data_IF_834233294453
#
_entry.id   IF_834233294453
#
_cell.length_a   1.000
_cell.length_b   1.000
_cell.length_c   1.000
_cell.angle_alpha   90.00
_cell.angle_beta   90.00
_cell.angle_gamma   90.00
#
_symmetry.space_group_name_H-M   'P 1'
#
loop_
_entity.id
_entity.type
_entity.pdbx_description
1 polymer ?
#
# COMPACT_ATOMS: atom_id res chain seq x y z
N UNK A 1 12.86 -11.13 16.26
CA UNK A 1 12.29 -11.45 15.13
C UNK A 1 12.48 -11.66 13.67
N UNK A 2 13.00 -11.90 12.98
CA UNK A 2 13.24 -11.91 11.74
C UNK A 2 11.52 -11.83 10.82
N UNK A 3 11.02 -10.59 10.79
CA UNK A 3 10.39 -10.88 9.49
C UNK A 3 10.51 -11.10 8.45
N UNK A 4 9.74 -12.37 7.38
CA UNK A 4 10.10 -12.66 5.79
C UNK A 4 9.30 -11.61 5.34
N UNK A 5 10.14 -10.61 4.71
CA UNK A 5 9.75 -9.50 4.12
C UNK A 5 8.76 -10.14 2.90
N UNK A 6 8.60 -11.17 1.98
CA UNK A 6 7.56 -12.11 1.40
C UNK A 6 6.58 -11.82 1.70
N UNK A 7 6.02 -11.73 3.31
CA UNK A 7 4.63 -11.42 4.23
C UNK A 7 4.25 -9.81 4.53
N UNK A 8 4.72 -8.91 3.69
CA UNK A 8 4.55 -7.87 4.42
C UNK A 8 3.58 -6.81 2.87
N UNK A 9 2.57 -6.62 3.11
CA UNK A 9 1.80 -5.18 2.51
C UNK A 9 2.00 -3.89 3.12
N UNK A 10 2.44 -3.38 1.37
CA UNK A 10 2.44 -1.89 1.55
C UNK A 10 1.34 -1.08 1.63
N UNK A 11 0.55 -0.26 2.19
CA UNK A 11 -0.86 0.33 2.33
C UNK A 11 -0.58 2.15 2.25
N UNK A 12 -0.82 2.65 1.13
CA UNK A 12 -1.21 4.09 0.84
C UNK A 12 -2.78 5.03 0.79
N UNK A 13 -3.63 4.18 0.92
CA UNK A 13 -4.55 4.36 0.72
C UNK A 13 -5.65 4.31 1.86
N UNK A 14 -6.90 3.80 1.31
CA UNK A 14 -8.43 3.44 2.41
C UNK A 14 -7.89 2.08 3.69
N UNK A 15 -7.03 1.42 3.37
CA UNK A 15 -6.11 0.36 3.78
C UNK A 15 -5.21 1.15 4.83
N UNK A 16 -5.11 1.88 4.86
CA UNK A 16 -4.15 2.85 6.13
C UNK A 16 -4.68 2.99 7.59
N UNK A 17 -4.11 2.25 8.44
CA UNK A 17 -4.43 2.40 9.56
C UNK A 17 -4.98 3.72 10.11
N UNK A 18 -6.48 4.37 10.53
CA UNK A 18 -6.84 5.23 10.77
C UNK A 18 -7.84 5.79 9.83
N UNK A 19 -8.06 5.28 8.49
CA UNK A 19 -8.19 5.88 7.28
C UNK A 19 -9.65 4.86 7.16
N UNK A 20 -11.06 5.67 7.32
CA UNK A 20 -12.34 4.49 6.94
C UNK A 20 -12.57 3.75 7.49
N UNK A 21 -13.44 2.98 7.48
CA UNK A 21 -14.46 1.59 7.63
C UNK A 21 -13.63 0.09 7.48
N UNK A 22 -12.64 0.61 6.50
CA UNK A 22 -11.60 -0.48 5.67
C UNK A 22 -10.66 -0.60 6.79
N UNK A 23 -9.83 -0.39 7.25
CA UNK A 23 -8.74 -0.19 8.35
C UNK A 23 -9.73 -1.75 9.50
N UNK A 24 -11.07 -0.81 10.18
CA UNK A 24 -11.54 -1.46 10.75
C UNK A 24 -12.15 -3.22 10.61
N UNK A 25 -12.73 -3.04 8.92
CA UNK A 25 -12.83 -4.69 8.46
C UNK A 25 -11.44 -5.18 9.00
N UNK A 26 -10.85 -4.56 8.52
CA UNK A 26 -9.37 -5.39 8.44
C UNK A 26 -9.21 -5.66 10.09
N UNK A 27 -9.15 -5.12 10.41
CA UNK A 27 -8.93 -5.38 12.21
C UNK A 27 -10.38 -6.19 13.06
N UNK A 28 -11.40 -6.25 12.21
CA UNK A 28 -12.42 -7.14 13.24
C UNK A 28 -12.21 -8.48 12.62
N UNK A 29 -11.80 -8.51 11.04
CA UNK A 29 -11.68 -9.85 10.64
C UNK A 29 -10.69 -10.82 11.13
N UNK A 30 -9.68 -9.94 11.18
CA UNK A 30 -7.97 -10.81 11.20
C UNK A 30 -7.04 -9.75 12.92
N UNK A 31 -7.99 -10.44 13.38
CA UNK A 31 -7.32 -10.39 14.81
C UNK A 31 -5.74 -10.49 14.79
N UNK A 32 -5.15 -11.19 14.16
CA UNK A 32 -3.82 -11.17 14.00
C UNK A 32 -2.87 -10.45 13.18
N UNK A 33 -3.66 -9.84 12.51
CA UNK A 33 -3.23 -8.41 11.33
C UNK A 33 -1.92 -7.61 12.33
N UNK A 34 -0.64 -7.01 12.38
CA UNK A 34 -0.15 -6.18 12.60
C UNK A 34 0.18 -4.98 11.87
N UNK A 35 0.61 -3.93 12.47
CA UNK A 35 1.27 -2.77 11.98
C UNK A 35 2.56 -3.01 12.22
N UNK A 36 3.56 -3.47 11.34
CA UNK A 36 4.73 -3.85 11.21
C UNK A 36 5.70 -2.74 11.33
N UNK A 37 5.26 -1.21 10.63
CA UNK A 37 5.71 -0.18 10.25
C UNK A 37 4.94 0.80 9.86
N UNK A 38 4.65 2.06 10.96
CA UNK A 38 3.84 3.42 10.98
C UNK A 38 4.25 4.32 9.97
N UNK A 39 5.40 4.28 9.19
CA UNK A 39 5.74 5.11 8.42
C UNK A 39 6.82 4.22 7.08
N UNK A 40 6.75 4.26 5.75
CA UNK A 40 7.21 3.46 5.04
C UNK A 40 7.19 4.24 3.64
N UNK A 41 8.26 4.47 2.60
CA UNK A 41 7.90 4.76 1.47
C UNK A 41 8.12 4.19 0.36
N UNK A 42 7.74 4.13 -0.94
CA UNK A 42 7.56 4.12 -1.86
C UNK A 42 7.90 4.74 -3.18
N UNK A 43 9.21 4.50 -3.75
CA UNK A 43 9.71 4.81 -4.59
C UNK A 43 9.66 4.80 -6.10
N UNK A 44 9.29 6.49 -6.95
CA UNK A 44 9.65 5.99 -8.10
C UNK A 44 7.98 6.00 -8.27
N UNK A 45 6.74 6.49 -7.61
CA UNK A 45 5.27 6.47 -7.57
C UNK A 45 5.07 7.54 -7.00
N UNK A 46 4.07 7.99 -7.40
CA UNK A 46 2.89 9.33 -7.26
C UNK A 46 1.79 8.78 -7.03
N UNK A 47 1.03 9.79 -5.85
CA UNK A 47 -0.28 8.94 -5.59
C UNK A 47 -1.44 9.94 -6.29
N UNK A 48 -2.46 9.66 -7.00
CA UNK A 48 -3.65 10.11 -7.30
C UNK A 48 -4.84 9.21 -6.73
N UNK A 49 -5.78 10.49 -7.06
CA UNK A 49 -7.11 9.98 -6.94
C UNK A 49 -7.88 10.13 -7.82
N UNK A 50 -9.03 8.97 -8.43
CA UNK A 50 -9.92 9.10 -8.79
C UNK A 50 -11.41 9.16 -8.08
N UNK A 51 -11.74 7.79 -8.35
CA UNK A 51 -13.24 7.28 -7.51
C UNK A 51 -12.13 6.56 -6.42
N UNK A 52 -11.33 6.01 -6.64
CA UNK A 52 -10.54 5.62 -5.01
C UNK A 52 -8.67 6.12 -5.35
N UNK A 53 -7.96 6.03 -4.53
CA UNK A 53 -6.72 6.31 -4.73
C UNK A 53 -6.07 5.02 -5.42
N UNK A 54 -5.28 5.67 -6.16
CA UNK A 54 -4.08 4.71 -6.88
C UNK A 54 -2.64 5.11 -7.14
N UNK A 55 -1.29 4.55 -7.25
CA UNK A 55 0.07 4.74 -7.25
C UNK A 55 0.25 4.63 -8.96
N UNK A 56 0.89 5.32 -9.43
CA UNK A 56 1.11 5.18 -10.80
C UNK A 56 3.07 6.16 -10.93
N UNK A 57 3.70 4.99 -11.56
CA UNK A 57 5.12 5.00 -11.65
C UNK A 57 5.49 6.71 -12.21
N UNK A 58 6.16 7.32 -11.57
CA UNK A 58 7.07 8.79 -11.80
C UNK A 58 8.13 8.70 -10.74
N UNK A 59 9.06 9.07 -11.66
CA UNK A 59 10.40 8.79 -11.12
C UNK A 59 10.53 9.97 -10.69
N UNK A 60 11.37 9.81 -9.19
CA UNK A 60 11.90 10.97 -8.16
C UNK A 60 10.58 10.86 -7.15
N UNK A 61 9.57 10.63 -7.87
CA UNK A 61 7.94 10.46 -6.69
C UNK A 61 8.51 9.72 -5.26
N UNK A 62 7.29 10.28 -4.29
CA UNK A 62 7.77 9.10 -3.48
C UNK A 62 5.92 9.21 -2.73
N UNK A 63 5.02 7.91 -2.41
CA UNK A 63 4.24 7.65 -1.88
C UNK A 63 4.60 7.38 -0.33
N UNK A 64 4.42 7.89 0.35
CA UNK A 64 4.51 7.72 1.87
C UNK A 64 2.98 6.84 2.19
N UNK A 65 3.09 5.76 3.17
CA UNK A 65 2.57 4.52 3.20
C UNK A 65 2.72 3.70 4.67
N UNK A 66 2.24 2.68 5.09
CA UNK A 66 2.60 1.91 5.83
C UNK A 66 2.93 0.34 5.93
N UNK A 67 3.33 -0.33 6.57
CA UNK A 67 3.48 -1.64 6.45
C UNK A 67 2.78 -2.46 7.20
N UNK A 68 1.82 -3.73 6.90
CA UNK A 68 1.15 -4.54 7.40
C UNK A 68 1.67 -5.90 6.90
N UNK A 69 1.54 -6.96 8.31
CA UNK A 69 1.61 -8.29 8.24
C UNK A 69 0.34 -9.06 9.27
N UNK A 70 0.71 -10.23 9.21
CA UNK A 70 0.07 -11.00 9.63
C UNK A 70 0.60 -12.64 9.93
N UNK A 71 0.52 -12.97 10.86
CA UNK A 71 0.88 -14.34 11.18
C UNK A 71 0.16 -15.30 10.70
N UNK A 72 -1.45 -15.17 10.05
CA UNK A 72 -2.24 -15.73 8.96
C UNK A 72 -2.01 -14.83 8.01
N UNK A 73 -1.15 -14.80 7.09
CA UNK A 73 -0.72 -13.89 5.83
C UNK A 73 -1.62 -14.53 4.70
N UNK A 74 -1.80 -15.58 4.27
CA UNK A 74 -2.94 -15.99 3.15
C UNK A 74 -4.46 -15.67 3.68
N UNK A 75 -5.32 -15.63 4.66
CA UNK A 75 -6.00 -15.10 5.20
C UNK A 75 -5.98 -13.57 5.13
N UNK A 76 -4.92 -13.04 5.55
CA UNK A 76 -4.97 -11.34 5.42
C UNK A 76 -4.65 -11.01 3.55
N UNK A 77 -4.44 -11.66 2.78
CA UNK A 77 -3.93 -11.50 1.69
C UNK A 77 -5.53 -11.76 0.64
N UNK A 78 -6.11 -12.88 0.92
CA UNK A 78 -7.50 -13.19 0.12
C UNK A 78 -7.93 -11.98 0.91
N UNK A 79 -8.62 -11.31 2.32
CA UNK A 79 -9.37 -10.11 2.74
C UNK A 79 -8.66 -9.04 1.98
N UNK A 80 -7.82 -9.02 1.64
CA UNK A 80 -7.34 -7.69 0.55
C UNK A 80 -7.33 -7.67 -0.61
N UNK A 81 -7.36 -9.11 -1.09
CA UNK A 81 -7.76 -9.04 -2.55
C UNK A 81 -9.56 -9.42 -2.64
N UNK A 82 -10.30 -9.63 -1.99
CA UNK A 82 -11.44 -9.34 -2.15
C UNK A 82 -11.85 -7.54 -1.65
N UNK A 83 -11.12 -7.04 -0.65
CA UNK A 83 -11.55 -5.79 -0.62
C UNK A 83 -10.85 -4.75 -1.51
N UNK A 84 -9.87 -4.83 -2.23
CA UNK A 84 -8.97 -4.69 -3.50
C UNK A 84 -9.61 -5.13 -5.14
N UNK A 85 -11.06 -5.63 -4.87
CA UNK A 85 -11.06 -6.43 -6.22
C UNK A 85 -10.33 -7.08 -6.86
N UNK A 86 -9.27 -7.67 -6.82
CA UNK A 86 -8.40 -8.01 -6.92
C UNK A 86 -8.96 -9.37 -7.83
N UNK A 87 -8.09 -9.58 -9.21
CA UNK A 87 -7.78 -8.68 -10.05
C UNK A 87 -8.66 -7.99 -11.33
N UNK A 88 -9.39 -7.85 -10.99
CA UNK A 88 -10.74 -6.83 -11.84
C UNK A 88 -10.47 -5.72 -11.76
N UNK A 89 -9.96 -5.23 -10.49
CA UNK A 89 -10.00 -3.47 -10.38
C UNK A 89 -8.49 -2.89 -9.65
N UNK A 90 -8.05 -3.89 -8.58
CA UNK A 90 -6.67 -3.33 -8.91
C UNK A 90 -5.57 -4.67 -8.86
N UNK A 91 -4.71 -4.70 -9.52
CA UNK A 91 -3.74 -5.48 -9.63
C UNK A 91 -2.78 -5.78 -8.29
N UNK A 92 -2.17 -6.72 -7.98
CA UNK A 92 -0.66 -6.97 -7.24
C UNK A 92 0.16 -7.37 -7.63
N UNK A 93 1.41 -6.42 -6.68
CA UNK A 93 2.59 -6.87 -7.62
C UNK A 93 3.51 -6.63 -6.40
N UNK A 94 4.78 -6.91 -6.16
CA UNK A 94 5.75 -6.37 -5.29
C UNK A 94 7.00 -5.32 -5.65
N UNK A 95 6.76 -4.50 -4.75
CA UNK A 95 7.92 -3.46 -4.38
C UNK A 95 9.21 -3.68 -3.49
N UNK A 96 10.19 -2.49 -4.16
CA UNK A 96 11.10 -2.51 -2.93
C UNK A 96 10.64 -0.68 -2.35
N UNK A 97 10.14 -0.73 -0.58
CA UNK A 97 9.65 0.30 -0.03
C UNK A 97 11.52 0.93 1.41
N UNK A 98 11.58 2.02 1.44
CA UNK A 98 12.67 2.58 2.15
C UNK A 98 11.37 2.31 3.94
N UNK A 99 12.31 1.99 4.56
CA UNK A 99 11.20 2.24 6.08
C UNK A 99 11.81 3.70 6.46
N UNK A 100 10.95 4.14 7.26
CA UNK A 100 11.23 5.51 7.95
C UNK A 100 12.06 5.10 9.12
N UNK A 101 12.31 4.58 9.98
CA UNK A 101 13.36 4.10 10.96
C UNK A 101 14.89 3.69 10.13
N UNK A 102 15.19 3.56 9.37
CA UNK A 102 16.15 3.04 8.63
C UNK A 102 15.78 3.17 7.19
N UNK A 103 16.07 4.75 6.54
CA UNK A 103 16.18 4.83 4.77
C UNK A 103 17.24 4.03 4.51
N UNK A 104 17.95 3.88 4.73
CA UNK A 104 18.79 2.95 3.95
C UNK A 104 18.69 0.90 4.00
N UNK A 105 17.67 0.66 4.95
CA UNK A 105 17.79 -0.24 4.74
C UNK A 105 15.85 -0.79 3.97
N UNK A 106 15.80 -1.17 2.64
CA UNK A 106 14.93 -1.51 1.64
C UNK A 106 14.07 -2.80 2.24
N UNK A 107 13.05 -3.05 1.48
CA UNK A 107 12.30 -4.64 2.13
C UNK A 107 11.13 -4.49 0.62
N UNK A 108 11.15 -6.00 0.59
CA UNK A 108 10.25 -6.28 -0.24
C UNK A 108 8.77 -6.11 0.37
N UNK A 109 7.86 -5.46 -0.49
CA UNK A 109 6.49 -5.68 0.16
C UNK A 109 5.39 -5.99 -1.04
N UNK A 110 4.48 -6.25 -0.86
CA UNK A 110 3.15 -6.62 -1.84
C UNK A 110 2.22 -5.19 -1.37
N UNK A 111 1.80 -4.65 -2.44
CA UNK A 111 1.76 -3.20 -3.06
C UNK A 111 0.25 -3.56 -4.01
N UNK A 112 -0.92 -2.69 -3.81
CA UNK A 112 -2.06 -2.74 -4.62
C UNK A 112 -1.68 -1.74 -5.54
N UNK A 113 -2.31 -1.73 -7.09
CA UNK A 113 -2.57 -0.71 -7.88
C UNK A 113 -3.14 -1.06 -9.29
N UNK A 114 -4.70 0.07 -8.98
CA UNK A 114 -5.46 0.53 -9.78
C UNK A 114 -5.10 -0.15 -11.55
N UNK A 115 -6.10 -1.12 -12.21
CA UNK A 115 -5.94 -1.30 -13.41
C UNK A 115 -6.14 -0.54 -14.49
N UNK A 116 -4.89 -0.07 -14.86
CA UNK A 116 -5.03 1.29 -16.17
C UNK A 116 -6.71 1.40 -17.01
N UNK A 117 -7.18 0.72 -16.91
CA UNK A 117 -8.42 0.78 -17.61
C UNK A 117 -9.97 0.97 -16.89
N UNK A 118 -9.48 1.10 -15.79
CA UNK A 118 -10.55 1.60 -14.51
C UNK A 118 -10.19 3.32 -14.27
N UNK A 119 -9.02 4.07 -14.42
CA UNK A 119 -9.42 5.56 -14.92
C UNK A 119 -8.95 5.91 -16.06
N UNK A 120 -9.33 7.10 -16.17
CA UNK A 120 -8.40 7.66 -17.46
C UNK A 120 -7.71 8.84 -17.22
N UNK A 121 -6.59 9.22 -17.76
CA UNK A 121 -5.45 10.01 -17.51
C UNK A 121 -5.55 11.37 -16.93
N UNK A 122 -6.90 12.04 -17.59
CA UNK A 122 -7.44 13.57 -17.73
C UNK A 122 -8.16 13.68 -15.77
N UNK A 123 -8.72 12.21 -15.71
CA UNK A 123 -9.31 12.33 -14.56
C UNK A 123 -9.11 12.19 -13.34
N UNK A 124 -7.56 11.97 -13.62
CA UNK A 124 -6.50 11.94 -12.07
C UNK A 124 -6.41 13.36 -11.24
N UNK A 125 -6.96 13.43 -10.15
CA UNK A 125 -5.92 14.18 -9.45
C UNK A 125 -4.86 14.13 -8.46
N UNK A 126 -3.71 14.82 -7.89
CA UNK A 126 -2.63 14.12 -7.33
C UNK A 126 -2.83 14.71 -6.01
N UNK A 127 -2.81 13.77 -5.01
CA UNK A 127 -3.25 13.27 -3.80
C UNK A 127 -1.87 13.39 -3.14
N UNK A 128 -1.53 14.86 -2.49
CA UNK A 128 -0.07 15.00 -1.61
C UNK A 128 0.81 15.49 -2.35
N UNK A 129 1.84 16.29 -1.13
CA UNK A 129 2.53 16.73 -1.24
C UNK A 129 3.89 16.04 -1.98
N UNK A 130 4.59 16.08 -3.24
CA UNK A 130 5.74 14.91 -3.35
C UNK A 130 6.69 14.83 -2.62
N UNK A 131 6.54 14.02 -1.66
CA UNK A 131 7.82 14.23 -0.51
C UNK A 131 9.20 13.97 -0.90
N UNK A 132 10.11 14.76 -0.86
CA UNK A 132 11.47 14.71 -0.88
C UNK A 132 11.92 14.68 0.44
N UNK A 133 12.59 13.02 0.45
CA UNK A 133 13.14 12.68 1.29
C UNK A 133 14.88 13.72 1.27
N UNK A 134 15.01 14.24 2.28
CA UNK A 134 16.37 15.47 2.43
C UNK A 134 17.63 14.32 2.94
#
# INVERSE_FOLDING_TARGET
MSFDSDKWFFVFGTLKPGFTQFSWNLQIHNDHFKLACHKAYLRDYELYQCKYPTIIQEAGKYVEGYIITSEKWDELVKICDEIEEYPAYYTRFQVQVELDEDPQKKVTAWVYQMQPDRYKLEELERIGPSFQPK
#
